data_IF_030801494225
#
_entry.id   IF_030801494225
#
_cell.length_a   1.000
_cell.length_b   1.000
_cell.length_c   1.000
_cell.angle_alpha   90.00
_cell.angle_beta   90.00
_cell.angle_gamma   90.00
#
_symmetry.space_group_name_H-M   'P 1'
#
loop_
_entity.id
_entity.type
_entity.pdbx_description
1 polymer ?
#
# COMPACT_ATOMS: atom_id res chain seq x y z
N UNK A 1 -7.24 -20.90 -28.18
CA UNK A 1 -6.28 -20.04 -28.26
C UNK A 1 -5.87 -19.00 -29.09
N UNK A 2 -5.99 -17.79 -29.37
CA UNK A 2 -5.75 -16.88 -30.49
C UNK A 2 -4.75 -16.14 -30.01
N UNK A 3 -3.36 -16.06 -30.93
CA UNK A 3 -2.63 -15.18 -30.42
C UNK A 3 -2.03 -14.33 -31.50
N UNK A 4 -1.83 -13.19 -31.58
CA UNK A 4 -1.02 -12.31 -32.44
C UNK A 4 0.19 -11.59 -32.01
N UNK A 5 1.25 -11.41 -32.98
CA UNK A 5 2.59 -11.50 -32.45
C UNK A 5 2.82 -10.17 -33.82
N UNK A 6 3.54 -8.98 -32.88
CA UNK A 6 4.26 -8.27 -33.65
C UNK A 6 5.83 -8.58 -33.12
N UNK A 7 7.03 -7.84 -33.15
CA UNK A 7 7.77 -7.39 -32.84
C UNK A 7 8.36 -6.99 -31.55
N UNK A 8 7.44 -6.25 -31.07
CA UNK A 8 7.52 -5.85 -30.01
C UNK A 8 6.13 -5.95 -28.85
N UNK A 9 5.08 -6.95 -28.81
CA UNK A 9 3.74 -7.12 -28.83
C UNK A 9 3.11 -8.37 -28.73
N UNK A 10 2.67 -9.27 -27.49
CA UNK A 10 1.49 -10.40 -28.04
C UNK A 10 1.01 -9.85 -27.56
N UNK A 11 -0.71 -10.32 -28.02
CA UNK A 11 -1.94 -10.34 -27.42
C UNK A 11 -2.93 -11.53 -28.26
N UNK A 12 -3.65 -11.40 -27.15
CA UNK A 12 -4.83 -12.26 -28.09
C UNK A 12 -5.94 -12.70 -26.57
N UNK A 13 -6.55 -14.31 -26.95
CA UNK A 13 -7.42 -14.68 -25.96
C UNK A 13 -6.76 -16.51 -25.68
N UNK A 14 -6.87 -16.73 -24.43
CA UNK A 14 -6.82 -17.88 -24.49
C UNK A 14 -8.27 -18.59 -23.89
N UNK A 15 -9.15 -19.45 -24.34
CA UNK A 15 -10.28 -20.24 -24.28
C UNK A 15 -9.92 -21.88 -24.20
N UNK A 16 -10.90 -22.00 -22.79
CA UNK A 16 -10.90 -23.51 -22.76
C UNK A 16 -10.36 -24.01 -21.58
N UNK A 17 -10.90 -24.95 -21.20
CA UNK A 17 -9.96 -25.46 -20.04
C UNK A 17 -11.12 -25.64 -18.86
N UNK A 18 -10.66 -25.61 -17.68
CA UNK A 18 -11.21 -24.85 -16.62
C UNK A 18 -11.44 -23.83 -16.19
N UNK A 19 -11.27 -22.75 -17.30
CA UNK A 19 -11.20 -21.43 -17.45
C UNK A 19 -13.32 -21.13 -17.71
N UNK A 20 -13.23 -20.28 -16.81
CA UNK A 20 -15.12 -19.54 -16.90
C UNK A 20 -15.33 -18.72 -18.19
N UNK A 21 -14.47 -18.29 -18.44
CA UNK A 21 -14.34 -16.99 -19.29
C UNK A 21 -12.73 -16.60 -20.01
N UNK A 22 -13.17 -16.20 -21.32
CA UNK A 22 -11.85 -16.20 -21.83
C UNK A 22 -10.55 -15.15 -21.53
N UNK A 23 -9.43 -15.64 -20.84
CA UNK A 23 -8.78 -14.85 -20.76
C UNK A 23 -8.05 -13.82 -21.29
N UNK A 24 -7.80 -12.45 -21.69
CA UNK A 24 -7.02 -11.72 -22.47
C UNK A 24 -5.94 -11.94 -21.84
N UNK A 25 -4.87 -12.07 -23.20
CA UNK A 25 -3.64 -12.34 -23.00
C UNK A 25 -2.74 -10.94 -23.53
N UNK A 26 -2.21 -9.97 -22.85
CA UNK A 26 -1.07 -9.18 -23.14
C UNK A 26 0.09 -9.05 -22.80
N UNK A 27 1.57 -8.74 -23.52
CA UNK A 27 2.50 -8.88 -23.40
C UNK A 27 3.38 -8.12 -24.10
N UNK A 28 4.73 -7.84 -23.77
CA UNK A 28 5.88 -6.70 -24.88
C UNK A 28 7.04 -7.40 -24.45
N UNK A 29 7.63 -7.43 -25.13
CA UNK A 29 9.20 -7.94 -25.19
C UNK A 29 9.96 -7.42 -24.42
N UNK A 30 11.04 -7.63 -23.83
CA UNK A 30 12.10 -7.09 -22.83
C UNK A 30 13.00 -6.43 -23.95
N UNK A 31 13.24 -5.45 -24.43
CA UNK A 31 13.95 -4.52 -24.69
C UNK A 31 15.39 -5.34 -24.88
N UNK A 32 15.80 -5.40 -23.24
CA UNK A 32 17.17 -5.58 -23.48
C UNK A 32 17.28 -7.33 -23.35
N UNK A 33 16.47 -8.15 -23.99
CA UNK A 33 16.47 -9.82 -24.08
C UNK A 33 17.03 -9.94 -25.40
N UNK A 34 17.45 -9.32 -26.69
CA UNK A 34 17.58 -9.75 -27.64
C UNK A 34 18.18 -8.57 -28.44
N UNK A 35 19.25 -8.75 -29.54
CA UNK A 35 20.18 -8.14 -30.41
C UNK A 35 18.96 -7.14 -30.82
N UNK A 36 19.15 -5.54 -30.75
CA UNK A 36 19.31 -5.32 -31.74
C UNK A 36 17.54 -4.85 -32.48
N UNK A 37 16.73 -4.76 -32.08
CA UNK A 37 15.34 -4.53 -32.50
C UNK A 37 15.35 -3.14 -33.01
N UNK A 38 14.73 -2.59 -33.89
CA UNK A 38 14.37 -1.44 -34.70
C UNK A 38 13.71 -0.35 -33.67
N UNK A 39 12.95 -0.40 -32.63
CA UNK A 39 12.67 0.07 -31.53
C UNK A 39 13.29 0.10 -30.18
N UNK A 40 14.26 -0.34 -29.91
CA UNK A 40 15.48 -0.09 -28.98
C UNK A 40 15.71 1.29 -28.87
N UNK A 41 16.42 1.88 -29.63
CA UNK A 41 16.43 3.50 -29.30
C UNK A 41 14.76 3.91 -28.45
N UNK A 42 14.20 3.95 -29.00
CA UNK A 42 13.09 5.06 -28.38
C UNK A 42 12.34 4.21 -26.76
N UNK A 43 12.49 2.41 -26.97
CA UNK A 43 12.72 2.58 -25.47
C UNK A 43 13.53 2.33 -24.46
N UNK A 44 14.54 2.87 -25.34
CA UNK A 44 15.85 2.61 -23.93
C UNK A 44 15.58 4.73 -23.62
N UNK A 45 15.10 5.78 -24.61
CA UNK A 45 14.50 7.08 -24.65
C UNK A 45 13.22 6.86 -23.30
N UNK A 46 12.60 5.66 -23.30
CA UNK A 46 11.29 6.22 -22.52
C UNK A 46 11.45 5.09 -20.89
N UNK A 47 12.86 4.51 -20.68
CA UNK A 47 13.54 4.11 -19.94
C UNK A 47 14.14 5.53 -18.72
N UNK A 48 14.94 6.13 -19.64
CA UNK A 48 15.40 7.31 -19.76
C UNK A 48 14.73 8.15 -18.61
N UNK A 49 13.76 8.21 -19.59
CA UNK A 49 12.36 9.32 -19.12
C UNK A 49 11.88 9.05 -17.56
N UNK A 50 12.20 7.55 -17.19
CA UNK A 50 11.40 6.96 -15.75
C UNK A 50 12.18 6.90 -14.62
N UNK A 51 13.76 7.17 -15.42
CA UNK A 51 14.89 6.47 -14.07
C UNK A 51 14.26 7.61 -12.88
N UNK A 52 14.91 6.94 -11.71
CA UNK A 52 14.47 7.34 -10.26
C UNK A 52 14.06 6.62 -9.48
N UNK A 53 13.75 6.87 -8.37
CA UNK A 53 13.24 6.96 -7.35
C UNK A 53 11.73 7.17 -7.02
N UNK A 54 10.97 6.21 -6.61
CA UNK A 54 9.55 6.11 -6.81
C UNK A 54 8.79 5.65 -5.06
N UNK A 55 8.16 6.33 -4.93
CA UNK A 55 7.30 5.64 -3.59
C UNK A 55 5.45 5.61 -3.82
N UNK A 56 5.34 4.62 -3.60
CA UNK A 56 3.74 4.03 -4.02
C UNK A 56 2.78 3.60 -2.40
N UNK A 57 1.64 4.02 -2.54
CA UNK A 57 0.72 3.62 -1.39
C UNK A 57 -0.05 2.70 -2.21
N UNK A 58 -0.47 1.72 -1.33
CA UNK A 58 -1.77 0.23 -1.85
C UNK A 58 -2.88 0.75 -0.86
N UNK A 59 -3.61 1.63 -1.97
CA UNK A 59 -4.86 1.69 -0.67
C UNK A 59 -6.13 0.42 -1.52
N UNK A 60 -6.74 0.19 -0.65
CA UNK A 60 -7.56 -1.06 -0.80
C UNK A 60 -8.67 -0.65 -1.63
N UNK A 61 -8.41 -1.06 -3.16
CA UNK A 61 -9.82 -1.08 -4.31
C UNK A 61 -11.08 -2.02 -4.02
N UNK A 62 -10.53 -3.07 -3.27
CA UNK A 62 -11.87 -4.07 -2.82
C UNK A 62 -11.29 -5.64 -2.04
N UNK A 63 -11.87 -5.76 -1.28
CA UNK A 63 -11.18 -7.16 0.06
C UNK A 63 -12.60 -8.03 0.24
N UNK A 64 -11.83 -9.29 0.42
CA UNK A 64 -13.21 -10.42 0.94
C UNK A 64 -12.37 -10.85 1.74
N UNK A 65 -13.02 -10.93 2.84
CA UNK A 65 -12.15 -12.17 4.13
C UNK A 65 -13.26 -13.33 3.85
N UNK A 66 -12.47 -14.26 3.98
CA UNK A 66 -12.87 -15.93 4.24
C UNK A 66 -13.06 -16.15 6.09
N UNK A 67 -14.29 -16.58 6.49
CA UNK A 67 -14.35 -16.89 7.77
C UNK A 67 -14.51 -15.94 8.77
N UNK A 68 -14.93 -16.14 9.93
CA UNK A 68 -15.46 -15.15 10.85
C UNK A 68 -14.48 -14.19 11.70
N UNK A 69 -12.78 -14.66 11.33
CA UNK A 69 -12.29 -13.57 11.92
C UNK A 69 -12.15 -12.44 11.04
N UNK A 70 -12.93 -12.13 10.33
CA UNK A 70 -12.28 -10.88 9.00
C UNK A 70 -11.08 -10.79 8.64
N UNK A 71 -10.26 -11.12 8.81
CA UNK A 71 -8.57 -11.12 8.26
C UNK A 71 -8.18 -10.38 7.63
N UNK A 72 -8.74 -9.86 6.13
CA UNK A 72 -8.34 -8.76 5.42
C UNK A 72 -7.95 -7.39 6.30
N UNK A 73 -6.62 -7.21 6.13
CA UNK A 73 -5.91 -5.62 6.08
C UNK A 73 -6.84 -4.85 6.11
N UNK A 74 -6.85 -3.51 7.13
CA UNK A 74 -7.56 -2.45 6.71
C UNK A 74 -6.85 -1.29 6.43
N UNK A 75 -5.50 -1.23 6.76
CA UNK A 75 -4.49 -0.32 6.81
C UNK A 75 -4.14 -0.59 5.24
N UNK A 76 -3.13 0.21 5.05
CA UNK A 76 -2.41 0.69 3.83
C UNK A 76 -1.54 0.06 3.59
N UNK A 77 -0.59 -0.90 2.44
CA UNK A 77 0.20 -0.83 2.25
C UNK A 77 1.33 0.03 1.30
N UNK A 78 2.36 -0.38 1.48
CA UNK A 78 3.59 0.79 0.24
C UNK A 78 4.84 -0.34 0.01
N UNK A 79 4.96 0.55 -1.40
CA UNK A 79 6.14 -0.11 -1.78
C UNK A 79 6.95 1.36 -2.32
N UNK A 80 8.76 0.92 -2.30
CA UNK A 80 9.39 2.06 -3.08
C UNK A 80 9.95 0.96 -4.10
N UNK A 81 10.40 1.90 -5.03
CA UNK A 81 10.83 1.38 -6.40
C UNK A 81 11.65 2.35 -6.69
N UNK A 82 12.93 1.81 -7.38
CA UNK A 82 14.10 2.56 -7.82
C UNK A 82 13.80 2.03 -9.45
N UNK A 83 14.17 2.70 -10.33
CA UNK A 83 14.12 2.17 -11.82
C UNK A 83 15.67 2.96 -12.21
N UNK A 84 16.63 2.11 -12.06
CA UNK A 84 17.78 2.21 -12.61
C UNK A 84 18.25 1.91 -13.87
N UNK A 85 19.55 2.38 -14.43
CA UNK A 85 19.50 1.56 -15.74
C UNK A 85 19.17 0.50 -16.64
N UNK A 86 19.43 0.01 -17.75
CA UNK A 86 18.87 -1.07 -18.58
C UNK A 86 17.57 -1.63 -18.19
N UNK A 87 16.53 -0.48 -17.93
CA UNK A 87 15.36 -1.25 -17.24
C UNK A 87 15.11 -1.90 -16.14
N UNK A 88 16.54 -1.81 -15.32
CA UNK A 88 16.61 -2.65 -13.96
C UNK A 88 14.98 -1.86 -13.03
N UNK A 89 14.63 -2.63 -11.78
CA UNK A 89 13.56 -2.20 -11.10
C UNK A 89 13.73 -2.96 -9.97
N UNK A 90 14.45 -2.02 -8.69
CA UNK A 90 14.68 -2.36 -7.58
C UNK A 90 13.30 -2.08 -6.18
N UNK A 91 12.29 -3.17 -6.06
CA UNK A 91 11.11 -2.42 -5.34
C UNK A 91 11.50 -3.02 -3.53
N UNK A 92 11.19 -2.65 -3.02
CA UNK A 92 11.03 -2.43 -1.69
C UNK A 92 9.46 -2.12 -0.64
N UNK A 93 9.06 -2.93 0.62
CA UNK A 93 8.38 -2.33 1.04
C UNK A 93 7.37 -2.87 1.88
N UNK A 94 6.41 -2.44 2.67
CA UNK A 94 5.11 -3.21 3.51
C UNK A 94 3.76 -3.23 2.91
N UNK A 95 3.59 -5.07 3.08
CA UNK A 95 1.98 -4.99 2.59
C UNK A 95 1.54 -4.18 4.10
N UNK A 96 0.15 -4.04 4.41
CA UNK A 96 -0.77 -3.44 5.16
C UNK A 96 -0.53 -4.76 6.52
N UNK A 97 -0.34 -6.16 6.69
CA UNK A 97 -0.19 -6.62 7.51
C UNK A 97 1.11 -7.27 8.28
N UNK A 98 1.83 -5.96 7.71
CA UNK A 98 3.32 -5.98 7.75
C UNK A 98 4.50 -7.15 7.43
N UNK A 99 3.82 -7.70 6.11
CA UNK A 99 4.65 -8.87 5.21
C UNK A 99 5.64 -8.17 4.59
N UNK A 100 7.03 -8.07 4.84
CA UNK A 100 8.06 -7.28 3.82
C UNK A 100 7.75 -7.91 2.23
N UNK A 101 8.06 -6.80 1.73
CA UNK A 101 8.25 -6.57 0.23
C UNK A 101 9.56 -6.46 -0.31
N UNK A 102 10.23 -7.46 -0.94
CA UNK A 102 11.88 -7.10 -1.58
C UNK A 102 11.91 -8.29 -2.91
N UNK A 103 12.06 -7.47 -4.11
CA UNK A 103 12.20 -8.25 -5.38
C UNK A 103 12.84 -7.45 -6.34
N UNK A 104 13.53 -8.01 -7.44
CA UNK A 104 13.98 -6.90 -8.57
C UNK A 104 13.64 -7.54 -9.91
N UNK A 105 12.67 -6.22 -10.07
CA UNK A 105 12.30 -7.04 -12.06
C UNK A 105 12.79 -6.07 -12.97
N UNK A 106 12.13 -6.35 -13.87
CA UNK A 106 12.62 -5.21 -15.06
C UNK A 106 11.41 -5.09 -15.91
N UNK A 107 11.49 -3.46 -16.45
CA UNK A 107 10.35 -2.90 -17.13
C UNK A 107 10.45 -3.40 -17.95
N UNK A 108 8.80 -3.46 -18.47
CA UNK A 108 8.64 -3.93 -19.82
C UNK A 108 8.20 -2.52 -20.32
N UNK A 109 8.24 -2.83 -21.51
CA UNK A 109 7.61 -1.43 -22.61
C UNK A 109 6.54 -2.09 -23.56
N UNK A 110 5.39 -1.22 -23.66
CA UNK A 110 4.47 -1.81 -24.75
C UNK A 110 4.48 -0.82 -25.58
N UNK A 111 4.91 -0.84 -26.65
CA UNK A 111 4.64 0.34 -27.83
C UNK A 111 2.95 0.65 -28.04
N UNK A 112 2.95 1.61 -27.81
CA UNK A 112 2.02 2.35 -27.89
C UNK A 112 1.33 2.25 -29.49
N UNK A 113 0.18 1.68 -29.90
CA UNK A 113 0.04 1.45 -31.36
C UNK A 113 -1.04 2.85 -31.87
N UNK A 114 -0.16 3.69 -32.29
CA UNK A 114 -0.79 5.42 -32.46
C UNK A 114 -2.57 4.97 -33.39
N UNK A 115 -3.69 5.32 -32.23
CA UNK A 115 -4.84 5.34 -33.30
C UNK A 115 -4.62 5.59 -34.38
N UNK A 116 -5.23 4.68 -35.34
CA UNK A 116 -5.40 5.23 -36.78
C UNK A 116 -6.47 5.90 -36.40
N UNK A 117 -6.17 7.28 -36.72
CA UNK A 117 -7.41 8.08 -36.62
C UNK A 117 -8.12 7.55 -38.32
N UNK A 118 -9.14 7.35 -37.96
CA UNK A 118 -9.75 7.12 -39.35
C UNK A 118 -9.80 8.17 -40.15
N UNK A 119 -9.08 8.80 -41.13
CA UNK A 119 -9.03 10.11 -41.43
C UNK A 119 -8.35 11.00 -41.37
N UNK A 120 -7.30 11.36 -42.32
CA UNK A 120 -6.02 12.31 -42.21
C UNK A 120 -4.56 11.55 -42.30
N UNK A 121 -3.91 10.82 -42.92
CA UNK A 121 -2.71 11.32 -43.01
C UNK A 121 -2.03 12.08 -43.99
N UNK A 122 -1.69 13.07 -43.61
CA UNK A 122 -0.99 14.47 -43.69
C UNK A 122 0.17 14.49 -43.23
N UNK A 123 1.04 14.31 -44.05
CA UNK A 123 2.31 14.35 -44.18
C UNK A 123 3.64 13.77 -42.95
N UNK A 124 3.89 12.67 -43.44
CA UNK A 124 5.60 12.53 -43.33
C UNK A 124 6.03 12.91 -41.89
N UNK A 125 5.16 12.82 -40.63
CA UNK A 125 5.91 12.88 -38.98
C UNK A 125 5.75 11.56 -38.63
N UNK A 126 6.68 11.26 -38.58
CA UNK A 126 6.61 9.94 -37.81
C UNK A 126 5.94 9.65 -36.09
N UNK A 127 4.81 9.54 -35.76
CA UNK A 127 4.32 10.14 -34.47
C UNK A 127 5.29 9.29 -33.52
N UNK A 128 6.25 9.74 -32.96
CA UNK A 128 7.09 9.59 -32.10
C UNK A 128 6.17 8.72 -31.25
N UNK A 129 6.13 7.02 -31.12
CA UNK A 129 5.59 5.92 -30.77
C UNK A 129 5.47 6.42 -28.91
N UNK A 130 4.54 6.80 -28.26
CA UNK A 130 4.65 7.08 -26.81
C UNK A 130 4.57 5.43 -25.98
N UNK A 131 5.88 5.06 -25.21
CA UNK A 131 5.73 3.88 -24.65
C UNK A 131 4.63 4.11 -23.46
N UNK A 132 4.18 3.33 -23.22
CA UNK A 132 3.20 2.85 -22.03
C UNK A 132 4.46 1.56 -20.97
N UNK A 133 4.86 1.51 -20.40
CA UNK A 133 5.62 1.01 -19.55
C UNK A 133 5.34 0.86 -18.32
N UNK A 134 5.41 -0.26 -17.72
CA UNK A 134 5.05 -1.37 -16.80
C UNK A 134 6.28 -2.04 -15.49
N UNK A 135 6.13 -1.92 -14.40
CA UNK A 135 7.19 -2.82 -13.77
C UNK A 135 5.99 -4.14 -13.20
N UNK A 136 6.35 -5.19 -13.13
CA UNK A 136 5.72 -6.39 -13.13
C UNK A 136 5.99 -6.60 -11.64
N UNK A 137 5.10 -6.65 -10.84
CA UNK A 137 5.40 -7.03 -8.90
C UNK A 137 5.02 -8.43 -8.63
N UNK A 138 5.47 -9.85 -9.08
CA UNK A 138 4.98 -10.99 -8.42
C UNK A 138 6.06 -11.42 -7.22
N UNK A 139 5.41 -11.74 -6.12
CA UNK A 139 5.94 -12.13 -4.93
C UNK A 139 5.57 -13.28 -4.39
N UNK A 140 5.79 -14.38 -3.97
CA UNK A 140 5.29 -15.43 -3.11
C UNK A 140 5.24 -14.51 -1.61
N UNK A 141 4.65 -14.94 -1.08
CA UNK A 141 4.15 -14.26 0.68
C UNK A 141 4.71 -15.90 1.33
N UNK A 142 5.32 -16.80 0.67
CA UNK A 142 5.51 -18.41 1.68
C UNK A 142 3.76 -18.72 1.60
N UNK A 143 3.93 -19.18 3.16
CA UNK A 143 2.65 -19.53 4.15
C UNK A 143 1.60 -18.87 4.22
N UNK A 144 1.94 -17.29 3.50
CA UNK A 144 1.05 -15.76 3.84
C UNK A 144 0.53 -15.82 2.09
N UNK A 145 0.42 -16.60 1.57
CA UNK A 145 -0.08 -16.74 0.10
C UNK A 145 0.50 -16.04 -0.85
N UNK A 146 0.39 -14.80 -1.24
CA UNK A 146 1.09 -14.42 -2.91
C UNK A 146 0.52 -12.91 -3.23
N UNK A 147 1.25 -11.61 -3.55
CA UNK A 147 1.59 -10.66 -3.86
C UNK A 147 1.42 -10.59 -5.21
N UNK A 148 1.00 -9.72 -5.95
CA UNK A 148 1.57 -9.31 -7.59
C UNK A 148 0.52 -8.92 -8.23
N UNK A 149 0.82 -8.20 -9.72
CA UNK A 149 0.31 -7.14 -10.53
C UNK A 149 1.32 -6.60 -11.83
N UNK A 150 0.68 -5.39 -11.67
CA UNK A 150 1.36 -4.35 -13.02
C UNK A 150 1.85 -3.09 -11.80
N UNK A 151 2.46 -2.37 -11.80
CA UNK A 151 2.87 -1.15 -11.60
C UNK A 151 3.05 -0.31 -13.23
N UNK A 152 2.28 0.25 -13.61
CA UNK A 152 1.84 0.89 -14.96
C UNK A 152 2.54 2.68 -14.12
N UNK A 153 3.36 2.77 -15.42
CA UNK A 153 4.26 4.50 -15.48
C UNK A 153 3.95 5.29 -16.42
N UNK A 154 3.10 6.22 -15.98
CA UNK A 154 2.31 7.48 -16.86
C UNK A 154 3.79 8.72 -16.98
N UNK A 155 4.69 8.75 -18.02
CA UNK A 155 5.16 9.73 -18.29
C UNK A 155 4.70 11.03 -17.98
N UNK A 156 4.73 12.16 -18.02
CA UNK A 156 4.05 13.84 -17.85
C UNK A 156 5.60 14.72 -17.14
N UNK A 157 5.11 15.48 -16.71
CA UNK A 157 6.02 16.76 -16.06
C UNK A 157 6.51 15.90 -14.64
N UNK A 158 5.61 14.99 -13.85
CA UNK A 158 6.22 13.93 -13.18
C UNK A 158 5.74 12.71 -13.24
N UNK A 159 6.39 11.78 -13.37
CA UNK A 159 5.93 10.26 -13.74
C UNK A 159 5.10 10.09 -12.28
N UNK A 160 3.81 9.55 -12.57
CA UNK A 160 2.92 8.74 -12.00
C UNK A 160 2.88 7.51 -12.23
N UNK A 161 3.00 6.75 -11.23
CA UNK A 161 3.05 5.06 -10.71
C UNK A 161 1.32 4.84 -10.65
N UNK A 162 0.51 4.30 -10.86
CA UNK A 162 -0.98 3.70 -10.99
C UNK A 162 -1.57 2.31 -11.65
N UNK A 163 -1.77 1.70 -11.40
CA UNK A 163 -2.69 0.45 -11.41
C UNK A 163 -3.71 0.57 -12.80
N UNK A 164 -4.36 -0.29 -13.47
CA UNK A 164 -5.16 0.25 -15.05
C UNK A 164 -6.46 0.00 -14.36
N UNK A 165 -6.98 0.71 -13.57
CA UNK A 165 -8.59 0.62 -12.99
C UNK A 165 -9.65 0.83 -13.77
N UNK A 166 -9.45 1.03 -14.38
CA UNK A 166 -10.66 1.21 -15.95
C UNK A 166 -10.76 0.17 -16.29
N UNK A 167 -9.75 -0.70 -16.47
CA UNK A 167 -9.70 -1.86 -17.38
C UNK A 167 -9.56 -3.18 -15.95
N UNK A 168 -9.87 -2.86 -14.48
CA UNK A 168 -9.92 -3.69 -13.85
C UNK A 168 -8.95 -4.02 -13.40
N UNK A 169 -7.39 -3.60 -14.01
CA UNK A 169 -5.86 -4.41 -13.63
C UNK A 169 -5.45 -3.82 -12.08
N UNK A 170 -6.06 -3.86 -10.91
CA UNK A 170 -5.44 -4.45 -10.09
C UNK A 170 -4.20 -5.03 -9.69
N UNK A 171 -3.32 -4.47 -8.31
CA UNK A 171 -2.33 -5.63 -7.78
C UNK A 171 -3.11 -6.17 -6.68
N UNK A 172 -3.01 -8.12 -6.95
CA UNK A 172 -3.64 -8.79 -6.23
C UNK A 172 -3.05 -8.86 -4.95
N UNK A 173 -3.22 -9.37 -3.63
CA UNK A 173 -3.12 -9.80 -2.49
C UNK A 173 -3.92 -11.03 -2.12
N UNK A 174 -3.23 -12.11 -2.06
CA UNK A 174 -4.01 -13.22 -1.97
C UNK A 174 -3.50 -14.13 -0.23
N UNK A 175 -4.19 -14.49 0.54
CA UNK A 175 -3.78 -15.20 1.83
C UNK A 175 -4.77 -16.21 2.16
N UNK A 176 -4.83 -17.65 1.95
CA UNK A 176 -5.88 -18.94 1.71
C UNK A 176 -5.86 -18.90 3.78
N UNK A 177 -5.68 -18.55 4.22
CA UNK A 177 -5.46 -18.88 5.61
C UNK A 177 -4.60 -19.35 6.44
N UNK A 178 -4.35 -19.50 8.03
CA UNK A 178 -4.12 -20.92 8.21
C UNK A 178 -4.92 -22.14 8.81
N UNK A 179 -3.97 -23.08 8.40
CA UNK A 179 -4.72 -24.58 8.96
C UNK A 179 -5.22 -24.03 10.88
N UNK A 180 -6.01 -24.57 11.04
CA UNK A 180 -6.38 -24.19 12.58
C UNK A 180 -6.08 -25.46 13.33
N UNK A 181 -5.14 -25.45 14.56
CA UNK A 181 -4.77 -26.35 14.74
C UNK A 181 -6.10 -27.57 14.95
N UNK A 182 -7.34 -27.62 14.61
CA UNK A 182 -8.24 -28.20 14.99
C UNK A 182 -8.17 -29.70 14.58
N UNK A 183 -8.30 -30.78 15.18
CA UNK A 183 -8.30 -32.52 14.77
C UNK A 183 -9.37 -32.29 13.59
N UNK A 184 -9.96 -31.35 13.00
CA UNK A 184 -11.09 -31.81 11.77
C UNK A 184 -10.57 -32.19 10.84
N UNK A 185 -10.36 -33.08 10.08
CA UNK A 185 -10.10 -33.74 8.92
C UNK A 185 -10.39 -32.98 7.64
N UNK A 186 -11.87 -32.19 7.64
CA UNK A 186 -12.61 -31.66 6.94
C UNK A 186 -12.57 -30.53 6.51
N UNK A 187 -11.50 -29.80 6.89
CA UNK A 187 -10.83 -27.99 7.27
C UNK A 187 -10.06 -28.01 5.75
N UNK A 188 -9.84 -28.48 4.79
CA UNK A 188 -9.10 -28.33 3.36
C UNK A 188 -8.08 -27.34 3.33
N UNK A 189 -8.76 -26.09 3.52
CA UNK A 189 -8.28 -24.53 3.21
C UNK A 189 -8.06 -23.71 4.57
N UNK A 190 -7.48 -22.54 5.30
CA UNK A 190 -7.28 -22.27 6.18
C UNK A 190 -8.72 -21.23 6.55
N UNK A 191 -9.19 -21.66 7.75
CA UNK A 191 -10.54 -20.82 7.90
C UNK A 191 -11.12 -19.68 7.83
N UNK A 192 -9.78 -18.78 7.82
CA UNK A 192 -9.65 -17.25 7.82
C UNK A 192 -8.23 -16.78 7.04
N UNK A 193 -8.95 -16.75 5.47
CA UNK A 193 -7.83 -15.85 4.67
C UNK A 193 -9.06 -14.24 3.86
N UNK A 194 -8.20 -14.24 2.99
CA UNK A 194 -8.59 -13.30 2.29
C UNK A 194 -7.52 -12.98 1.16
N UNK A 195 -8.93 -12.01 -0.01
CA UNK A 195 -8.37 -11.73 -1.23
C UNK A 195 -8.44 -10.59 -0.71
N UNK A 196 -7.80 -9.33 -1.77
CA UNK A 196 -7.62 -8.18 -2.09
C UNK A 196 -7.08 -7.93 -3.53
N UNK A 197 -8.14 -6.77 -3.64
CA UNK A 197 -7.81 -5.88 -4.75
C UNK A 197 -6.81 -4.68 -4.40
N UNK A 198 -5.94 -3.82 -4.77
CA UNK A 198 -4.93 -2.69 -4.16
C UNK A 198 -4.87 -2.03 -5.64
N UNK A 199 -5.22 -0.90 -5.47
CA UNK A 199 -4.73 0.00 -6.41
C UNK A 199 -3.07 0.70 -6.20
N UNK A 200 -2.39 1.22 -7.47
CA UNK A 200 -1.24 1.78 -7.19
C UNK A 200 -1.13 3.53 -6.57
N UNK A 201 -1.06 4.02 -5.37
CA UNK A 201 -1.33 5.54 -5.81
C UNK A 201 0.24 6.03 -5.26
N UNK A 202 0.97 6.50 -6.47
CA UNK A 202 2.35 7.37 -6.08
C UNK A 202 3.09 7.82 -7.73
N UNK A 203 4.01 8.02 -7.26
CA UNK A 203 5.50 8.84 -8.41
C UNK A 203 6.36 8.78 -8.01
N UNK A 204 7.13 9.56 -9.12
CA UNK A 204 8.56 9.85 -8.87
C UNK A 204 8.72 11.09 -7.63
N UNK A 205 9.42 10.41 -6.78
CA UNK A 205 9.69 11.06 -5.44
C UNK A 205 11.29 11.53 -4.90
N UNK A 206 11.66 12.77 -5.28
CA UNK A 206 12.40 13.80 -4.75
C UNK A 206 12.50 14.38 -3.73
N UNK A 207 13.09 14.15 -2.74
CA UNK A 207 13.38 14.57 -1.18
C UNK A 207 13.36 16.07 -1.35
N UNK A 208 13.87 17.07 -2.07
CA UNK A 208 13.62 18.46 -2.23
C UNK A 208 12.37 18.96 -2.69
N UNK A 209 11.10 18.41 -3.32
CA UNK A 209 10.23 18.59 -3.75
C UNK A 209 9.01 17.80 -3.29
N UNK A 210 9.71 16.73 -2.05
CA UNK A 210 8.13 15.92 -1.43
C UNK A 210 7.45 16.29 -0.23
N UNK A 211 8.48 17.10 0.56
CA UNK A 211 8.24 17.78 1.91
C UNK A 211 7.58 18.92 2.10
N UNK A 212 6.18 18.45 2.18
CA UNK A 212 5.46 20.03 3.41
C UNK A 212 6.71 20.45 4.59
N UNK A 213 6.13 21.25 5.24
CA UNK A 213 6.98 21.94 6.63
C UNK A 213 6.40 21.26 7.05
N UNK A 214 4.86 21.10 7.46
CA UNK A 214 4.11 20.40 8.33
C UNK A 214 2.67 19.70 7.73
N UNK A 215 2.60 18.47 9.06
CA UNK A 215 1.78 17.89 8.16
C UNK A 215 0.75 17.43 9.44
N UNK A 216 -0.40 16.70 9.46
CA UNK A 216 -0.88 16.44 10.59
C UNK A 216 -1.27 14.78 10.60
N UNK A 217 -0.54 14.03 11.61
CA UNK A 217 -0.98 12.42 11.73
C UNK A 217 -1.87 12.39 12.52
N UNK A 218 -2.87 10.99 12.16
CA UNK A 218 -4.12 10.63 12.19
C UNK A 218 -3.83 8.95 12.50
N UNK A 219 -4.83 8.01 12.72
CA UNK A 219 -4.72 6.45 12.82
C UNK A 219 -6.35 5.87 13.67
N UNK A 220 -6.92 5.47 12.44
CA UNK A 220 -7.74 5.15 12.22
C UNK A 220 -8.20 4.21 13.58
N UNK A 221 -9.06 4.36 14.59
CA UNK A 221 -9.53 3.71 15.86
C UNK A 221 -9.62 1.74 15.46
N UNK A 222 -8.91 0.97 16.08
CA UNK A 222 -9.31 -0.09 16.25
C UNK A 222 -10.28 -1.21 16.58
N UNK A 223 -11.51 -0.29 15.71
CA UNK A 223 -12.77 -1.06 15.86
C UNK A 223 -12.93 -2.42 15.73
N UNK A 224 -13.30 -3.38 16.67
CA UNK A 224 -13.72 -4.37 16.70
C UNK A 224 -11.98 -5.26 17.22
N UNK A 225 -11.68 -4.81 18.10
CA UNK A 225 -10.32 -5.25 18.79
C UNK A 225 -10.61 -4.73 20.38
N UNK A 226 -10.99 -5.90 21.19
CA UNK A 226 -10.88 -5.56 22.48
C UNK A 226 -9.66 -6.32 23.17
N UNK A 227 -9.51 -5.40 24.71
CA UNK A 227 -8.53 -6.03 25.80
C UNK A 227 -9.67 -7.19 26.58
N UNK A 228 -8.91 -8.29 26.80
CA UNK A 228 -9.44 -9.15 28.33
C UNK A 228 -7.97 -9.41 29.08
N UNK A 229 -8.85 -9.52 30.25
CA UNK A 229 -8.04 -10.07 31.17
C UNK A 229 -8.64 -10.97 32.46
N UNK A 230 -8.47 -12.46 32.21
CA UNK A 230 -9.39 -12.67 33.26
C UNK A 230 -11.03 -12.68 32.58
N UNK A 231 -11.98 -12.46 33.77
CA UNK A 231 -13.42 -12.75 33.44
C UNK A 231 -13.74 -10.76 32.71
N UNK A 232 -12.50 -10.24 32.69
CA UNK A 232 -13.00 -8.58 32.58
C UNK A 232 -12.65 -8.35 30.75
N UNK A 233 -12.91 -7.25 30.60
CA UNK A 233 -12.87 -7.02 29.41
C UNK A 233 -12.60 -5.01 28.88
N UNK A 234 -12.50 -4.92 28.11
CA UNK A 234 -12.54 -3.56 27.87
C UNK A 234 -12.54 -2.85 26.55
N UNK A 235 -13.04 -2.35 26.03
CA UNK A 235 -12.86 -1.70 24.34
C UNK A 235 -11.49 -0.28 24.83
N UNK A 236 -11.18 0.03 22.99
CA UNK A 236 -10.10 1.26 23.54
C UNK A 236 -10.41 2.47 23.29
N UNK A 237 -10.06 3.30 24.06
CA UNK A 237 -9.81 4.63 24.52
C UNK A 237 -10.39 5.37 23.09
N UNK A 238 -11.31 5.82 23.05
CA UNK A 238 -11.43 6.74 21.24
C UNK A 238 -10.63 8.02 21.69
N UNK A 239 -10.82 8.39 22.99
CA UNK A 239 -10.34 10.02 22.83
C UNK A 239 -8.67 10.26 23.09
N UNK A 240 -8.01 8.88 23.29
CA UNK A 240 -6.60 8.43 23.13
C UNK A 240 -5.78 8.63 21.76
N UNK A 241 -7.10 7.89 20.68
CA UNK A 241 -6.64 7.52 19.24
C UNK A 241 -6.10 9.01 18.65
N UNK A 242 -5.01 8.57 17.83
CA UNK A 242 -4.24 9.87 17.34
C UNK A 242 -5.43 10.50 16.12
N UNK A 243 -5.68 11.86 16.54
CA UNK A 243 -6.47 12.59 15.13
C UNK A 243 -5.76 13.67 15.16
N UNK A 244 -5.20 14.13 13.94
CA UNK A 244 -5.00 15.49 13.25
C UNK A 244 -3.27 16.21 14.28
N UNK A 245 -2.66 15.47 14.63
CA UNK A 245 -1.43 15.45 15.60
C UNK A 245 -0.16 16.19 14.78
N UNK A 246 -0.38 17.55 15.22
CA UNK A 246 0.89 18.68 14.25
C UNK A 246 2.38 17.94 14.14
N UNK A 247 2.58 17.30 12.90
CA UNK A 247 3.69 16.99 12.80
C UNK A 247 5.20 17.83 11.83
N UNK A 248 6.35 18.05 12.50
CA UNK A 248 6.85 18.79 11.63
C UNK A 248 7.89 18.44 11.17
N UNK A 249 7.71 18.76 9.93
CA UNK A 249 8.91 18.16 9.02
C UNK A 249 10.09 19.40 8.15
N UNK A 250 11.30 18.87 8.88
CA UNK A 250 12.80 19.89 8.69
C UNK A 250 13.80 18.49 8.07
N UNK A 251 15.03 19.69 7.09
CA UNK A 251 15.58 18.68 6.95
C UNK A 251 16.69 17.51 7.72
N UNK A 252 16.07 17.21 8.97
CA UNK A 252 16.26 16.41 10.05
C UNK A 252 15.85 15.33 10.19
N UNK A 253 14.77 15.35 9.78
CA UNK A 253 13.22 14.66 9.60
C UNK A 253 12.09 14.77 10.46
N UNK A 254 11.05 14.11 10.49
CA UNK A 254 9.90 13.94 11.02
C UNK A 254 9.56 14.08 12.27
N UNK A 255 9.12 15.57 13.16
CA UNK A 255 8.94 15.17 14.78
C UNK A 255 7.85 15.47 14.80
N UNK A 256 7.12 15.11 16.32
CA UNK A 256 5.96 15.45 16.86
C UNK A 256 6.07 15.51 18.29
N UNK A 257 5.12 16.85 18.84
CA UNK A 257 4.95 17.13 20.33
C UNK A 257 5.20 15.86 21.21
N UNK A 258 6.04 16.10 21.91
CA UNK A 258 6.04 15.68 23.03
C UNK A 258 4.68 15.48 23.71
N UNK A 259 4.19 13.61 24.02
CA UNK A 259 3.23 13.92 24.61
C UNK A 259 2.71 13.54 26.37
N UNK A 260 1.73 13.73 26.89
CA UNK A 260 1.67 13.45 28.17
C UNK A 260 1.03 12.12 28.57
N UNK A 261 1.44 11.41 29.72
CA UNK A 261 1.09 10.18 29.61
C UNK A 261 -0.46 10.15 30.29
N UNK A 262 -1.16 9.37 30.54
CA UNK A 262 -2.85 9.12 30.71
C UNK A 262 -2.34 8.75 32.31
N UNK A 263 -3.13 9.46 33.42
CA UNK A 263 -3.11 9.44 34.84
C UNK A 263 -4.69 8.80 35.65
N UNK A 264 -4.97 8.50 36.05
CA UNK A 264 -6.10 8.38 36.54
C UNK A 264 -6.13 9.32 37.88
N UNK A 265 -7.72 10.10 37.26
CA UNK A 265 -8.02 11.39 38.21
C UNK A 265 -9.78 10.99 38.33
N UNK A 266 -9.89 11.37 39.59
CA UNK A 266 -11.14 10.97 40.27
C UNK A 266 -12.17 10.05 39.82
N UNK A 267 -11.33 8.68 39.74
CA UNK A 267 -11.76 7.23 39.08
C UNK A 267 -11.72 7.44 37.83
N UNK A 268 -11.72 8.20 36.78
CA UNK A 268 -11.25 8.06 35.38
C UNK A 268 -9.92 8.13 35.18
N UNK A 269 -8.93 7.96 33.93
CA UNK A 269 -8.02 7.85 33.06
C UNK A 269 -8.00 9.21 32.50
N UNK A 270 -7.46 10.34 32.68
CA UNK A 270 -7.31 11.34 32.13
C UNK A 270 -6.50 11.68 30.35
N UNK A 271 -7.09 11.53 29.59
CA UNK A 271 -6.49 11.74 28.02
C UNK A 271 -6.41 13.10 27.53
N UNK A 272 -7.06 14.32 28.35
CA UNK A 272 -6.78 15.97 27.94
C UNK A 272 -5.43 16.19 27.65
N UNK A 273 -4.41 15.44 27.71
CA UNK A 273 -3.00 16.25 28.05
C UNK A 273 -2.96 15.86 26.20
N UNK A 274 -1.73 17.01 25.80
CA UNK A 274 -1.45 16.60 24.07
C UNK A 274 -0.53 15.15 23.68
N UNK A 275 -0.96 14.86 22.63
CA UNK A 275 -0.09 13.56 21.95
C UNK A 275 -1.06 12.71 23.21
N UNK A 276 -2.15 12.52 23.98
CA UNK A 276 -2.04 11.13 25.03
C UNK A 276 -1.50 9.99 24.69
N UNK A 277 -1.85 9.49 23.25
CA UNK A 277 -1.18 8.16 22.86
C UNK A 277 0.27 7.78 22.95
N UNK A 278 1.29 8.97 22.98
CA UNK A 278 2.84 9.23 23.25
C UNK A 278 2.74 8.73 21.73
N UNK A 279 2.28 9.26 20.66
CA UNK A 279 2.96 8.86 19.33
C UNK A 279 4.36 9.69 19.10
N UNK A 280 4.97 8.31 18.27
CA UNK A 280 6.33 8.82 17.69
C UNK A 280 6.71 8.75 16.60
N UNK A 281 7.15 9.83 15.93
CA UNK A 281 7.12 9.61 14.52
C UNK A 281 8.90 9.45 14.12
N UNK A 282 9.58 8.86 13.06
CA UNK A 282 10.44 9.40 12.18
C UNK A 282 10.13 9.13 10.82
N UNK A 283 11.24 9.42 9.78
CA UNK A 283 11.24 9.72 8.42
C UNK A 283 12.16 9.76 7.58
N UNK A 284 12.60 9.40 6.66
CA UNK A 284 13.52 10.23 5.93
C UNK A 284 13.14 10.69 4.85
N UNK A 285 13.46 12.37 4.48
CA UNK A 285 13.27 12.88 3.71
C UNK A 285 13.78 12.52 2.52
N UNK A 286 14.60 11.64 2.42
CA UNK A 286 15.48 10.96 1.23
C UNK A 286 14.39 9.90 0.77
N UNK A 287 13.16 9.17 1.36
CA UNK A 287 12.92 8.32 0.82
C UNK A 287 11.28 7.91 0.72
N UNK A 288 11.02 9.26 1.80
CA UNK A 288 9.76 9.22 1.75
C UNK A 288 8.94 8.41 2.95
N UNK A 289 9.81 7.57 3.32
CA UNK A 289 9.39 6.42 4.38
C UNK A 289 9.33 6.70 5.49
N UNK A 290 8.17 6.52 6.77
CA UNK A 290 7.74 7.40 7.59
C UNK A 290 7.27 5.93 8.33
N UNK A 291 8.28 6.13 9.72
CA UNK A 291 7.19 4.88 10.88
C UNK A 291 7.40 5.25 11.99
N UNK A 292 6.94 4.23 13.34
CA UNK A 292 6.90 5.01 14.52
C UNK A 292 6.09 4.22 15.12
N UNK A 293 5.98 4.64 16.51
CA UNK A 293 4.53 3.82 17.48
C UNK A 293 3.75 4.72 18.54
N UNK A 294 2.83 4.13 18.83
CA UNK A 294 2.01 4.90 19.56
C UNK A 294 1.23 4.32 20.68
N UNK A 295 0.46 4.37 21.25
CA UNK A 295 0.20 3.53 22.15
C UNK A 295 -1.70 3.69 21.69
N UNK A 296 -2.57 2.30 21.88
CA UNK A 296 -3.84 2.10 22.21
C UNK A 296 -3.88 1.43 23.63
N UNK A 297 -5.23 2.34 24.01
CA UNK A 297 -5.27 2.33 25.56
C UNK A 297 -6.49 1.41 26.20
N UNK A 298 -6.57 0.96 26.89
CA UNK A 298 -7.88 0.11 27.19
C UNK A 298 -8.31 0.14 28.41
N UNK A 299 -9.41 0.81 28.92
CA UNK A 299 -10.09 1.01 30.01
C UNK A 299 -10.83 0.22 30.33
N UNK A 300 -10.93 -0.66 31.84
CA UNK A 300 -11.55 -1.68 32.12
C UNK A 300 -11.91 -1.55 33.57
N UNK A 301 -12.66 -2.36 34.46
CA UNK A 301 -13.28 -2.72 35.70
C UNK A 301 -12.23 -3.65 35.79
N UNK A 302 -11.74 -3.97 37.00
CA UNK A 302 -10.72 -5.44 37.46
C UNK A 302 -11.45 -5.12 39.00
N UNK A 303 -12.36 -6.15 39.11
CA UNK A 303 -13.10 -6.71 40.42
C UNK A 303 -13.22 -4.88 41.96
N UNK A 304 -13.98 -4.28 40.54
CA UNK A 304 -14.63 -2.69 41.37
C UNK A 304 -13.36 -1.95 40.87
N UNK A 305 -12.64 -2.08 40.46
CA UNK A 305 -11.36 -0.80 40.79
C UNK A 305 -11.20 -0.32 39.20
N UNK A 306 -11.01 1.17 38.65
CA UNK A 306 -10.48 0.88 37.04
C UNK A 306 -9.37 0.79 36.88
N UNK A 307 -9.04 0.17 35.73
CA UNK A 307 -7.88 -0.73 35.66
C UNK A 307 -7.31 -0.26 33.70
N UNK A 308 -6.55 0.03 33.77
CA UNK A 308 -5.86 0.47 32.21
C UNK A 308 -4.90 -0.69 32.02
N UNK A 309 -4.83 -0.97 30.63
CA UNK A 309 -4.26 -1.59 29.59
C UNK A 309 -3.70 -0.32 28.15
N UNK A 310 -2.25 -0.61 28.35
CA UNK A 310 -1.43 0.12 27.36
C UNK A 310 -1.00 -0.92 26.48
N UNK A 311 -1.50 -0.83 25.22
CA UNK A 311 -1.21 -1.44 23.99
C UNK A 311 0.27 -0.84 22.70
N UNK A 312 1.55 -1.01 22.96
CA UNK A 312 2.02 -0.05 22.04
C UNK A 312 2.29 -1.02 20.60
N UNK A 313 1.44 -0.06 20.21
CA UNK A 313 1.62 -0.72 18.60
C UNK A 313 2.80 0.07 17.32
N UNK A 314 2.99 -0.37 16.70
CA UNK A 314 4.29 -0.23 15.63
C UNK A 314 2.99 0.54 14.37
N UNK A 315 3.61 1.16 13.75
CA UNK A 315 3.38 1.63 12.27
C UNK A 315 4.67 1.97 11.40
N UNK A 316 3.83 1.98 9.90
CA UNK A 316 5.04 2.60 9.23
C UNK A 316 4.62 2.78 8.07
N UNK A 317 4.51 3.58 6.58
CA UNK A 317 3.56 4.09 5.49
C UNK A 317 4.97 4.94 4.87
N UNK A 318 4.29 6.07 3.76
CA UNK A 318 4.94 6.51 3.03
C UNK A 318 4.39 7.78 2.13
N UNK A 319 5.67 8.61 2.21
CA UNK A 319 4.98 9.81 1.35
C UNK A 319 4.82 9.66 -0.03
N UNK A 320 3.38 9.86 -0.62
CA UNK A 320 3.13 10.13 -2.10
C UNK A 320 2.30 11.61 -2.91
N UNK A 321 3.24 12.20 -2.62
CA UNK A 321 3.07 13.90 -2.69
C UNK A 321 2.89 13.68 -4.47
N UNK A 322 3.54 12.96 -5.75
CA UNK A 322 3.24 12.80 -6.91
C UNK A 322 1.70 11.71 -6.85
N UNK A 323 0.74 12.03 -7.21
CA UNK A 323 -0.38 10.84 -7.65
C UNK A 323 -1.50 11.51 -8.63
N UNK A 324 -2.09 10.51 -9.10
CA UNK A 324 -3.43 10.28 -10.37
C UNK A 324 -4.42 11.68 -9.28
N UNK A 325 -5.08 12.48 -10.28
CA UNK A 325 -6.29 12.78 -9.92
C UNK A 325 -7.56 11.83 -8.99
N UNK A 326 -7.55 11.07 -9.37
CA UNK A 326 -8.15 9.90 -9.10
C UNK A 326 -8.26 9.26 -7.50
N UNK A 327 -6.79 9.94 -6.80
CA UNK A 327 -6.05 9.94 -5.52
C UNK A 327 -6.08 11.31 -4.65
N UNK A 328 -6.46 12.44 -5.62
CA UNK A 328 -6.67 13.76 -4.99
C UNK A 328 -6.72 13.43 -3.60
N UNK A 329 -7.74 13.38 -3.20
CA UNK A 329 -8.94 12.92 -1.85
C UNK A 329 -7.63 12.28 -0.79
N UNK A 330 -7.00 11.62 -1.30
CA UNK A 330 -6.37 10.52 -0.70
C UNK A 330 -5.31 11.66 0.22
N UNK A 331 -5.06 11.01 1.69
CA UNK A 331 -3.63 11.43 2.39
C UNK A 331 -2.31 11.35 1.88
N UNK A 332 -1.80 12.63 1.83
CA UNK A 332 -0.24 12.53 1.31
C UNK A 332 0.31 11.49 1.80
N UNK A 333 0.73 11.24 2.86
CA UNK A 333 1.37 9.93 3.60
C UNK A 333 0.30 8.58 3.53
N UNK A 334 0.23 7.09 3.38
CA UNK A 334 -0.49 6.68 3.80
C UNK A 334 0.77 5.10 4.20
N UNK A 335 0.02 4.48 5.65
CA UNK A 335 0.21 3.17 6.16
C UNK A 335 -0.78 2.40 6.49
N UNK A 336 0.57 1.79 7.88
CA UNK A 336 -0.77 1.10 8.77
C UNK A 336 0.19 0.53 9.98
N UNK A 337 -0.83 0.65 10.92
CA UNK A 337 -0.67 -0.07 12.21
C UNK A 337 -0.70 -1.51 12.46
N UNK A 338 -0.26 -2.28 13.10
CA UNK A 338 -0.77 -3.19 13.56
C UNK A 338 -1.33 -3.56 15.27
N UNK A 339 -2.13 -3.98 15.43
CA UNK A 339 -2.48 -4.12 16.85
C UNK A 339 -3.24 -5.77 16.82
N UNK A 340 -2.41 -6.54 17.94
CA UNK A 340 -2.94 -7.98 18.50
C UNK A 340 -4.40 -8.11 18.98
N UNK A 341 -4.83 -9.14 18.21
CA UNK A 341 -6.19 -9.39 18.59
C UNK A 341 -6.36 -10.55 19.60
N UNK A 342 -6.43 -9.76 20.76
CA UNK A 342 -6.87 -10.94 21.83
C UNK A 342 -7.82 -11.32 22.42
N UNK A 343 -9.41 -10.84 21.70
CA UNK A 343 -10.44 -10.94 21.66
C UNK A 343 -10.73 -12.48 22.20
N UNK A 344 -11.30 -13.34 22.82
CA UNK A 344 -11.62 -14.64 23.09
C UNK A 344 -11.88 -15.67 21.93
N UNK A 345 -12.72 -15.15 21.21
CA UNK A 345 -13.02 -15.48 19.69
C UNK A 345 -11.94 -16.12 19.04
N UNK A 346 -10.87 -14.74 18.68
CA UNK A 346 -9.95 -14.70 17.29
C UNK A 346 -8.42 -15.14 18.44
N UNK A 347 -8.39 -15.09 19.96
CA UNK A 347 -7.09 -15.31 20.37
C UNK A 347 -6.21 -16.26 19.89
N UNK A 348 -6.68 -17.81 19.41
CA UNK A 348 -6.50 -18.90 18.94
C UNK A 348 -5.76 -18.26 17.31
N UNK A 349 -5.95 -18.05 16.69
CA UNK A 349 -5.63 -17.51 15.47
C UNK A 349 -4.31 -16.37 15.17
N UNK A 350 -3.68 -15.66 16.82
CA UNK A 350 -2.78 -14.76 16.78
C UNK A 350 -2.97 -13.73 15.38
N UNK A 351 -4.37 -13.82 15.03
CA UNK A 351 -4.21 -12.71 13.91
C UNK A 351 -3.78 -11.02 14.87
N UNK A 352 -2.91 -10.01 13.88
CA UNK A 352 -2.69 -8.96 13.79
C UNK A 352 -3.79 -8.20 13.13
N UNK A 353 -4.92 -7.39 13.87
CA UNK A 353 -5.46 -6.50 12.75
C UNK A 353 -4.32 -5.08 12.19
N UNK A 354 -4.80 -4.62 11.08
CA UNK A 354 -4.31 -3.93 10.58
C UNK A 354 -4.87 -2.36 10.45
N UNK A 355 -4.91 -1.33 10.45
CA UNK A 355 -5.80 -0.19 10.82
C UNK A 355 -4.80 0.65 10.37
N UNK A 356 -5.53 1.85 9.06
CA UNK A 356 -4.78 3.08 8.50
C UNK A 356 -4.15 3.93 9.47
N UNK A 357 -2.50 4.42 9.29
CA UNK A 357 -2.30 5.61 9.42
C UNK A 357 -1.99 6.38 8.59
N UNK A 358 -2.32 7.85 8.66
CA UNK A 358 -2.22 8.92 7.60
C UNK A 358 -1.41 10.19 8.01
N UNK A 359 -0.59 11.12 7.02
CA UNK A 359 -0.33 12.33 7.25
C UNK A 359 -0.81 12.64 6.10
N UNK A 360 -1.65 14.26 6.32
CA UNK A 360 -2.82 14.95 5.72
C UNK A 360 -1.49 16.10 5.78
N UNK A 361 -1.52 17.29 4.53
CA UNK A 361 -1.49 18.55 4.46
C UNK A 361 -2.13 19.28 5.42
N UNK A 362 -1.76 20.10 5.98
CA UNK A 362 -2.61 21.25 6.66
C UNK A 362 -3.85 21.94 5.43
N UNK A 363 -4.67 22.61 5.74
CA UNK A 363 -5.54 22.48 4.64
C UNK A 363 -4.67 24.14 4.79
N UNK A 364 -4.91 24.67 3.78
CA UNK A 364 -4.58 26.24 3.20
C UNK A 364 -5.65 27.07 3.86
N UNK A 365 -5.39 28.09 5.29
CA UNK A 365 -5.96 28.81 5.56
C UNK A 365 -6.98 29.80 4.12
N UNK A 366 -8.26 29.74 4.63
CA UNK A 366 -9.18 30.70 3.61
C UNK A 366 -9.23 31.87 4.03
N UNK A 367 -8.51 32.77 3.17
CA UNK A 367 -8.72 34.03 3.21
C UNK A 367 -10.05 34.69 3.52
#
# INVERSE_FOLDING_TARGET
MTLSVDESRIWGTLEGGTLEEPLLIDGARNVYAGTASTNAPQALAAIEAIKGYYTVALPVAGSHSTGAAEAAPQGIGYLTMTVGSRGSAKIAGKLADGTSVSLSSKVICFAQQTAVQEGVAESGTESNGTYVVCVPVFKSLRKKGWFGGLLWLRAGETTLIQTDRDLGWYLRWEYAGRKSNGKSKNVKNGADGFEMLLDACGGYFSSLDAIASNYLFSADAPVGVTYTSGSSSGEFVAAAIPVALEVTAASGGLSIPAGVRPTLVDGAYDYSGPNAALVKISGSARTGVFKGAFNVYFDYDRKGKPAHYQSRVQYSGVLVPARAEAFADLPVGMGAYLIRDNTPAFRSYNLKRSFPVVLETPAEPTE
#
